data_IF_155794797626
#
_entry.id   IF_155794797626
#
_cell.length_a   1.000
_cell.length_b   1.000
_cell.length_c   1.000
_cell.angle_alpha   90.00
_cell.angle_beta   90.00
_cell.angle_gamma   90.00
#
_symmetry.space_group_name_H-M   'P 1'
#
loop_
_entity.id
_entity.type
_entity.pdbx_description
1 polymer ?
#
# COMPACT_ATOMS: atom_id res chain seq x y z
N UNK A 1 17.63 19.91 20.33
CA UNK A 1 16.23 18.43 20.13
C UNK A 1 15.94 18.56 18.39
N UNK A 2 16.34 17.47 18.05
CA UNK A 2 16.05 17.06 16.91
C UNK A 2 14.26 17.21 16.38
N UNK A 3 13.78 18.03 15.38
CA UNK A 3 12.08 17.71 15.72
C UNK A 3 11.67 16.44 15.65
N UNK A 4 11.23 15.66 16.63
CA UNK A 4 10.96 14.43 15.95
C UNK A 4 9.54 14.93 15.76
N UNK A 5 9.35 14.23 13.74
CA UNK A 5 8.19 14.30 12.88
C UNK A 5 6.87 13.50 13.95
N UNK A 6 5.74 13.44 14.31
CA UNK A 6 4.67 13.22 14.67
C UNK A 6 4.94 12.26 13.77
N UNK A 7 3.79 11.03 14.40
CA UNK A 7 3.16 9.61 13.36
C UNK A 7 4.71 8.39 13.76
N UNK A 8 4.25 7.81 12.40
CA UNK A 8 5.34 6.42 12.60
C UNK A 8 7.41 7.15 11.92
N UNK A 9 7.91 6.50 13.11
CA UNK A 9 9.00 6.71 12.59
C UNK A 9 10.38 5.38 12.71
N UNK A 10 11.82 5.92 12.56
CA UNK A 10 12.46 4.67 12.89
C UNK A 10 12.96 4.73 14.19
N UNK A 11 13.79 3.68 14.35
CA UNK A 11 13.65 3.62 16.01
C UNK A 11 14.88 4.48 16.26
N UNK A 12 15.25 4.87 17.38
CA UNK A 12 16.29 5.35 17.74
C UNK A 12 17.31 5.01 17.96
N UNK A 13 18.53 5.42 17.64
CA UNK A 13 19.97 4.78 17.21
C UNK A 13 20.60 4.83 18.89
N UNK A 14 20.46 3.40 19.35
CA UNK A 14 20.65 3.27 20.76
C UNK A 14 22.28 3.39 21.09
N UNK A 15 23.06 3.69 19.83
CA UNK A 15 24.65 4.04 20.14
C UNK A 15 24.70 5.05 20.28
N UNK A 16 23.94 5.98 19.78
CA UNK A 16 23.49 7.53 19.93
C UNK A 16 23.09 8.54 20.47
N UNK A 17 23.98 8.78 21.66
CA UNK A 17 23.59 9.64 22.72
C UNK A 17 23.17 10.74 22.12
N UNK A 18 22.95 11.51 21.05
CA UNK A 18 22.25 12.44 20.32
C UNK A 18 20.89 11.98 20.17
N UNK A 19 20.29 10.72 20.00
CA UNK A 19 19.25 9.99 19.44
C UNK A 19 18.58 10.41 17.83
N UNK A 20 19.70 9.87 17.38
CA UNK A 20 19.71 9.55 15.96
C UNK A 20 18.88 8.14 16.02
N UNK A 21 18.50 8.61 14.11
CA UNK A 21 17.57 7.36 13.68
C UNK A 21 18.02 7.07 12.55
N UNK A 22 19.59 6.36 12.62
CA UNK A 22 20.32 5.71 11.12
C UNK A 22 19.49 4.79 10.60
N UNK A 23 19.07 4.49 9.86
CA UNK A 23 18.25 3.74 9.16
C UNK A 23 19.02 2.34 8.21
N UNK A 24 20.75 2.00 8.21
CA UNK A 24 21.24 1.39 8.12
C UNK A 24 21.17 0.09 8.77
N UNK A 25 21.45 0.37 10.19
CA UNK A 25 21.06 -0.44 11.35
C UNK A 25 20.11 -0.97 11.45
N UNK A 26 18.89 -0.54 11.16
CA UNK A 26 17.56 -0.79 11.91
C UNK A 26 17.09 -2.26 10.21
N UNK A 27 17.44 -1.65 9.38
CA UNK A 27 17.00 -2.78 8.07
C UNK A 27 17.89 -3.70 7.87
N UNK A 28 19.37 -3.66 8.29
CA UNK A 28 19.88 -4.89 8.37
C UNK A 28 19.55 -6.09 9.31
N UNK A 29 19.38 -5.09 11.10
CA UNK A 29 18.52 -6.29 11.88
C UNK A 29 17.41 -7.06 11.08
N UNK A 30 16.49 -5.85 10.33
CA UNK A 30 14.72 -6.80 9.75
C UNK A 30 15.87 -7.69 8.58
N UNK A 31 16.36 -7.26 7.91
CA UNK A 31 17.22 -8.70 7.22
C UNK A 31 17.64 -10.10 7.48
N UNK A 32 18.85 -9.86 9.01
CA UNK A 32 18.96 -10.81 9.21
C UNK A 32 17.84 -11.70 9.77
N UNK A 33 16.89 -10.99 10.65
CA UNK A 33 16.10 -11.77 11.26
C UNK A 33 14.53 -12.40 10.53
N UNK A 34 14.86 -11.99 9.46
CA UNK A 34 13.48 -12.60 7.97
C UNK A 34 15.24 -13.70 7.78
N UNK A 35 15.89 -13.97 7.42
CA UNK A 35 16.80 -15.14 6.83
C UNK A 35 17.46 -15.98 7.93
N UNK A 36 17.55 -15.71 9.18
CA UNK A 36 18.05 -16.42 10.11
C UNK A 36 18.15 -17.45 9.84
N UNK A 37 16.70 -18.39 9.97
CA UNK A 37 15.57 -19.45 10.47
C UNK A 37 16.09 -20.37 8.57
N UNK A 38 16.13 -19.50 7.80
CA UNK A 38 15.97 -20.24 6.42
C UNK A 38 17.17 -20.40 6.35
N UNK A 39 18.67 -19.16 6.36
CA UNK A 39 19.34 -19.25 5.72
C UNK A 39 20.86 -18.19 6.80
N UNK A 40 21.56 -19.06 8.01
CA UNK A 40 22.32 -18.50 8.67
C UNK A 40 23.24 -18.02 7.92
N UNK A 41 23.78 -18.48 6.76
CA UNK A 41 24.61 -18.08 6.05
C UNK A 41 24.74 -16.69 5.31
N UNK A 42 23.17 -16.74 4.90
CA UNK A 42 23.02 -14.83 4.42
C UNK A 42 22.84 -14.14 5.62
N UNK A 43 22.62 -14.68 6.39
CA UNK A 43 22.31 -13.68 8.03
C UNK A 43 23.58 -13.04 8.23
N UNK A 44 24.94 -13.85 8.47
CA UNK A 44 26.27 -13.62 8.25
C UNK A 44 26.03 -12.88 7.26
N UNK A 45 26.19 -13.20 5.81
CA UNK A 45 26.29 -11.73 4.90
C UNK A 45 25.70 -10.99 5.12
N UNK A 46 24.70 -10.37 5.31
CA UNK A 46 24.01 -9.09 5.91
C UNK A 46 24.74 -8.62 6.98
N UNK A 47 25.03 -8.88 8.11
CA UNK A 47 26.08 -8.69 9.04
C UNK A 47 26.74 -8.23 9.09
N UNK A 48 28.05 -8.92 8.21
CA UNK A 48 29.15 -8.47 7.75
C UNK A 48 29.42 -7.77 6.52
N UNK A 49 28.34 -7.09 5.67
CA UNK A 49 28.58 -6.25 4.71
C UNK A 49 28.92 -4.98 5.51
N UNK A 50 29.98 -3.95 4.84
CA UNK A 50 30.60 -2.53 5.20
C UNK A 50 29.62 -1.82 4.48
N UNK A 51 29.84 -2.16 3.67
CA UNK A 51 29.08 -1.08 2.03
C UNK A 51 27.39 -1.61 1.93
N UNK A 52 26.77 -1.32 2.77
CA UNK A 52 24.95 -1.86 2.83
C UNK A 52 24.54 -0.85 2.17
N UNK A 53 24.57 0.13 1.88
CA UNK A 53 23.92 1.24 0.64
C UNK A 53 24.42 0.53 -0.82
N UNK A 54 25.36 0.57 -0.89
CA UNK A 54 25.86 -0.23 -2.37
C UNK A 54 25.76 -1.47 -2.72
N UNK A 55 25.28 -2.79 -1.74
CA UNK A 55 25.70 -3.90 -1.83
C UNK A 55 24.86 -4.54 -1.76
N UNK A 56 23.23 -3.99 -1.05
CA UNK A 56 22.03 -4.70 -0.49
C UNK A 56 21.44 -5.71 -1.67
N UNK A 57 21.34 -4.81 -2.97
CA UNK A 57 20.67 -5.51 -4.05
C UNK A 57 21.34 -6.78 -4.46
N UNK A 58 22.54 -7.23 -4.22
CA UNK A 58 23.56 -8.92 -4.73
C UNK A 58 22.36 -9.53 -3.44
N UNK A 59 22.25 -8.60 -2.03
CA UNK A 59 22.27 -9.95 -0.91
C UNK A 59 20.71 -10.08 -1.08
N UNK A 60 19.86 -9.09 -1.26
CA UNK A 60 18.48 -9.34 -1.30
C UNK A 60 18.21 -10.25 -2.32
N UNK A 61 18.68 -10.45 -3.82
CA UNK A 61 18.81 -11.35 -4.56
C UNK A 61 18.72 -12.57 -4.23
N UNK A 62 20.07 -13.05 -3.10
CA UNK A 62 20.06 -14.20 -2.99
C UNK A 62 19.41 -14.19 -1.91
N UNK A 63 18.56 -13.21 -1.09
CA UNK A 63 17.55 -13.60 -0.42
C UNK A 63 16.12 -14.45 -0.48
N UNK A 64 15.89 -13.39 -1.76
CA UNK A 64 14.94 -14.11 -2.86
C UNK A 64 15.01 -15.07 -3.21
N UNK A 65 16.54 -15.57 -3.62
CA UNK A 65 16.30 -16.87 -4.29
C UNK A 65 16.46 -17.97 -3.56
N UNK A 66 16.34 -17.78 -2.10
CA UNK A 66 15.98 -18.43 -1.11
C UNK A 66 14.75 -18.48 -0.48
N UNK A 67 13.50 -17.88 -0.68
CA UNK A 67 12.51 -17.44 -0.55
C UNK A 67 11.64 -18.27 -1.82
N UNK A 68 12.60 -18.15 -3.12
CA UNK A 68 11.87 -19.10 -4.60
C UNK A 68 12.23 -20.77 -4.21
N UNK A 69 13.04 -21.46 -3.12
CA UNK A 69 12.87 -22.41 -2.99
C UNK A 69 11.36 -23.36 -2.73
N UNK A 70 11.15 -22.78 -1.69
CA UNK A 70 10.18 -23.52 -1.24
C UNK A 70 8.77 -22.69 -0.47
N UNK A 71 7.68 -22.67 -0.41
CA UNK A 71 6.50 -22.10 0.20
C UNK A 71 7.03 -21.82 1.88
N UNK A 72 7.53 -22.71 2.23
CA UNK A 72 7.47 -22.39 3.89
C UNK A 72 8.91 -21.22 3.90
N UNK A 73 10.17 -21.89 3.20
CA UNK A 73 11.13 -20.43 3.36
C UNK A 73 10.18 -19.00 3.12
N UNK A 74 9.38 -19.25 2.40
CA UNK A 74 9.11 -17.88 1.71
C UNK A 74 8.35 -17.59 2.54
N UNK A 75 7.50 -17.73 3.32
CA UNK A 75 6.02 -17.55 4.26
C UNK A 75 7.21 -17.04 5.56
N UNK A 76 8.32 -17.85 6.17
CA UNK A 76 8.74 -17.99 7.43
C UNK A 76 9.88 -16.69 7.09
N UNK A 77 10.14 -16.15 5.83
CA UNK A 77 11.16 -15.12 5.40
C UNK A 77 10.94 -13.81 5.98
N UNK A 78 9.31 -13.75 5.30
CA UNK A 78 7.98 -12.69 5.22
C UNK A 78 8.02 -12.21 6.67
N UNK A 79 7.63 -13.57 7.46
CA UNK A 79 7.06 -13.57 8.79
C UNK A 79 8.09 -12.78 9.58
N UNK A 80 9.02 -13.56 9.77
CA UNK A 80 9.72 -13.10 10.52
C UNK A 80 11.18 -11.76 10.07
N UNK A 81 10.91 -11.38 8.93
CA UNK A 81 11.36 -9.99 8.88
C UNK A 81 10.04 -9.11 9.13
N UNK A 82 8.99 -8.74 8.94
CA UNK A 82 7.38 -8.33 9.07
C UNK A 82 7.42 -8.18 10.79
N UNK A 83 7.52 -8.94 11.44
CA UNK A 83 8.00 -9.38 13.45
C UNK A 83 8.79 -8.51 13.40
N UNK A 84 10.26 -8.00 13.12
CA UNK A 84 11.44 -7.74 13.19
C UNK A 84 11.19 -6.01 13.08
N UNK A 85 10.12 -5.65 12.26
CA UNK A 85 9.85 -4.40 11.83
C UNK A 85 8.56 -4.28 12.99
N UNK A 86 7.61 -4.85 13.07
CA UNK A 86 6.79 -4.48 14.60
C UNK A 86 7.91 -4.80 15.71
N UNK A 87 8.71 -5.07 16.37
CA UNK A 87 9.85 -4.77 17.15
C UNK A 87 10.52 -3.72 17.25
N UNK A 88 10.67 -3.25 16.05
CA UNK A 88 11.50 -1.97 16.15
C UNK A 88 10.95 -0.42 16.05
N UNK A 89 10.14 -0.51 14.49
CA UNK A 89 10.04 0.70 14.23
C UNK A 89 8.31 1.10 15.68
N UNK A 90 8.78 2.60 15.57
CA UNK A 90 7.93 3.54 16.71
C UNK A 90 6.84 4.34 16.40
N UNK A 91 6.57 5.34 16.81
CA UNK A 91 5.13 5.94 16.73
C UNK A 91 4.93 6.95 17.61
N UNK A 92 5.28 8.42 17.36
CA UNK A 92 5.61 9.42 18.10
C UNK A 92 3.95 10.52 18.34
N UNK A 93 3.89 10.48 19.37
CA UNK A 93 2.34 11.23 19.72
C UNK A 93 2.75 12.44 20.53
N UNK A 94 2.14 13.11 20.74
CA UNK A 94 2.60 14.35 21.74
C UNK A 94 3.79 13.91 22.44
N UNK A 95 4.47 14.52 21.88
CA UNK A 95 6.15 13.75 22.31
C UNK A 95 6.38 12.49 23.31
N UNK A 96 4.99 11.72 22.99
CA UNK A 96 5.45 10.31 23.65
C UNK A 96 5.53 9.73 22.37
N UNK A 97 6.50 8.59 22.74
CA UNK A 97 7.16 7.26 21.71
C UNK A 97 6.40 6.19 22.02
N UNK A 98 5.81 5.13 21.31
CA UNK A 98 5.64 3.49 21.43
C UNK A 98 6.32 3.03 20.66
N UNK A 99 5.97 2.03 20.47
CA UNK A 99 6.14 1.23 19.52
C UNK A 99 5.40 1.32 18.17
N UNK A 100 5.17 1.31 17.34
CA UNK A 100 4.42 0.82 16.05
C UNK A 100 2.96 0.15 16.86
N UNK A 101 3.52 -0.89 16.87
CA UNK A 101 2.47 -1.96 17.52
C UNK A 101 1.27 -1.71 18.68
N UNK A 102 2.52 -1.18 20.14
CA UNK A 102 1.48 -0.59 20.90
C UNK A 102 1.12 1.13 20.50
N UNK A 103 1.10 1.28 19.78
CA UNK A 103 0.64 2.67 19.43
C UNK A 103 -0.76 2.25 18.65
N UNK A 104 -0.77 1.31 18.07
CA UNK A 104 -2.31 0.42 17.07
C UNK A 104 -2.60 0.38 18.45
N UNK A 105 -2.48 -0.11 19.13
CA UNK A 105 -3.57 -0.68 20.61
C UNK A 105 -4.29 0.55 21.47
N UNK A 106 -2.82 1.48 21.44
CA UNK A 106 -3.27 2.61 22.62
C UNK A 106 -4.62 3.54 21.86
N UNK A 107 -3.95 3.98 20.92
CA UNK A 107 -4.68 5.15 19.92
C UNK A 107 -5.99 4.84 19.41
N UNK A 108 -6.99 4.14 19.34
CA UNK A 108 -7.79 4.51 19.23
C UNK A 108 -9.31 5.31 19.06
N UNK A 109 -8.91 6.56 18.86
CA UNK A 109 -9.70 7.77 19.32
C UNK A 109 -10.33 7.61 17.24
N UNK A 110 -11.46 7.69 17.46
CA UNK A 110 -12.13 7.74 15.93
C UNK A 110 -12.11 9.63 15.75
N UNK A 111 -11.12 9.96 15.43
CA UNK A 111 -10.91 11.86 14.81
C UNK A 111 -11.66 11.68 13.41
N UNK A 112 -11.93 11.61 12.65
CA UNK A 112 -12.65 11.30 11.10
C UNK A 112 -14.19 10.76 11.24
N UNK A 113 -14.59 11.85 10.61
CA UNK A 113 -15.76 12.05 9.55
C UNK A 113 -15.78 11.82 8.47
N UNK A 114 -16.79 11.46 7.59
CA UNK A 114 -16.93 10.97 6.11
C UNK A 114 -17.86 12.06 5.64
N UNK A 115 -16.79 12.66 4.35
CA UNK A 115 -18.12 13.78 3.47
C UNK A 115 -17.73 13.01 2.07
N UNK A 116 -18.82 12.70 1.69
CA UNK A 116 -19.54 12.09 0.53
C UNK A 116 -19.48 13.02 -0.83
N UNK A 117 -19.32 12.75 -1.87
CA UNK A 117 -19.23 13.29 -3.38
C UNK A 117 -19.90 11.91 -4.28
N UNK A 118 -20.90 12.52 -4.94
CA UNK A 118 -21.32 11.74 -5.99
C UNK A 118 -21.02 12.76 -7.18
N UNK A 119 -21.24 11.72 -8.08
CA UNK A 119 -20.58 11.69 -9.79
C UNK A 119 -22.08 12.09 -10.15
N UNK A 120 -22.36 12.60 -11.52
CA UNK A 120 -23.47 12.95 -12.02
C UNK A 120 -23.41 11.76 -13.82
N UNK A 121 -22.66 11.80 -14.04
CA UNK A 121 -21.86 11.21 -15.14
C UNK A 121 -22.40 9.92 -15.08
N UNK A 122 -22.70 9.01 -16.86
CA UNK A 122 -22.69 8.04 -16.67
C UNK A 122 -21.68 6.89 -16.68
N UNK A 123 -21.53 5.91 -16.27
CA UNK A 123 -20.23 4.76 -15.94
C UNK A 123 -19.81 4.70 -17.67
N UNK A 124 -18.48 4.90 -17.87
CA UNK A 124 -17.61 4.12 -18.92
C UNK A 124 -17.40 2.59 -18.29
N UNK A 125 -17.33 1.88 -19.73
CA UNK A 125 -16.97 0.74 -19.90
C UNK A 125 -15.61 0.59 -19.22
N UNK A 126 -15.29 -0.38 -19.46
CA UNK A 126 -13.78 -0.87 -18.59
C UNK A 126 -12.87 -1.30 -20.31
N UNK A 127 -11.95 -0.63 -20.33
CA UNK A 127 -11.13 0.00 -21.53
C UNK A 127 -9.90 -0.49 -21.21
N UNK A 128 -9.50 -1.39 -21.82
CA UNK A 128 -7.88 -1.65 -21.50
C UNK A 128 -6.72 -0.99 -22.68
N UNK A 129 -6.94 -0.28 -23.62
CA UNK A 129 -6.94 0.28 -24.48
C UNK A 129 -6.10 -0.65 -25.93
N UNK A 130 -7.11 -1.98 -25.77
CA UNK A 130 -6.16 -2.95 -26.58
C UNK A 130 -7.65 -3.65 -26.95
N UNK A 131 -7.96 -4.47 -28.32
CA UNK A 131 -8.99 -5.11 -28.62
C UNK A 131 -9.06 -6.18 -28.40
N UNK A 132 -9.89 -7.27 -28.26
CA UNK A 132 -10.07 -8.42 -28.57
C UNK A 132 -9.15 -9.37 -29.53
N UNK A 133 -9.19 -8.72 -31.15
CA UNK A 133 -8.12 -8.80 -31.92
C UNK A 133 -7.15 -9.11 -31.74
N UNK A 134 -6.44 -8.12 -31.00
CA UNK A 134 -4.99 -7.51 -30.75
C UNK A 134 -4.60 -8.79 -29.46
N UNK A 135 -5.89 -8.51 -28.67
CA UNK A 135 -5.13 -10.01 -27.35
C UNK A 135 -5.07 -10.83 -27.67
N UNK A 136 -5.79 -11.92 -28.60
CA UNK A 136 -5.60 -12.74 -29.67
C UNK A 136 -4.08 -12.79 -30.68
N UNK A 137 -3.91 -11.82 -31.51
CA UNK A 137 -2.23 -11.74 -32.28
C UNK A 137 -1.31 -11.55 -31.19
N UNK A 138 -1.48 -11.24 -29.43
CA UNK A 138 -0.44 -11.12 -28.89
C UNK A 138 -0.21 -12.74 -28.71
N UNK A 139 -1.74 -12.97 -27.88
CA UNK A 139 -1.58 -14.69 -27.67
C UNK A 139 -0.88 -15.87 -28.71
N UNK A 140 -0.92 -15.50 -30.04
CA UNK A 140 -0.52 -16.82 -31.09
C UNK A 140 0.92 -15.96 -31.23
N UNK A 141 1.45 -14.71 -30.84
CA UNK A 141 2.57 -14.20 -30.89
C UNK A 141 3.50 -14.55 -29.82
N UNK A 142 3.07 -15.33 -28.69
CA UNK A 142 3.79 -15.45 -27.60
C UNK A 142 3.96 -14.45 -26.52
N UNK A 143 3.47 -13.45 -26.71
CA UNK A 143 4.02 -12.01 -26.05
C UNK A 143 3.09 -11.92 -24.95
N UNK A 144 1.90 -12.99 -24.99
CA UNK A 144 1.25 -12.98 -23.63
C UNK A 144 0.51 -14.16 -23.38
N UNK A 145 0.08 -14.77 -22.17
CA UNK A 145 -0.14 -16.27 -21.77
C UNK A 145 -1.75 -16.24 -22.46
N UNK A 146 -2.02 -17.16 -22.93
CA UNK A 146 -3.65 -17.41 -23.42
C UNK A 146 -4.45 -17.42 -22.27
N UNK A 147 -4.77 -17.48 -21.45
CA UNK A 147 -5.63 -17.27 -20.22
C UNK A 147 -5.57 -16.08 -19.81
N UNK A 148 -4.84 -15.09 -19.86
CA UNK A 148 -4.84 -13.80 -19.92
C UNK A 148 -5.55 -12.92 -20.93
N UNK A 149 -4.95 -13.55 -22.40
CA UNK A 149 -6.37 -13.05 -23.38
C UNK A 149 -7.40 -13.48 -23.51
N UNK A 150 -7.53 -14.57 -22.53
CA UNK A 150 -9.06 -14.76 -22.78
C UNK A 150 -9.98 -14.55 -21.12
N UNK A 151 -9.37 -13.90 -20.44
CA UNK A 151 -9.68 -13.23 -19.14
C UNK A 151 -10.46 -12.02 -19.63
N UNK A 152 -8.93 -11.11 -19.96
CA UNK A 152 -9.35 -10.05 -20.31
C UNK A 152 -10.12 -9.99 -21.92
N UNK A 153 -10.22 -11.05 -22.72
CA UNK A 153 -11.60 -10.66 -23.04
C UNK A 153 -13.22 -11.07 -22.76
N UNK A 154 -12.94 -11.75 -21.35
CA UNK A 154 -14.31 -11.84 -20.59
C UNK A 154 -14.62 -10.54 -20.22
N UNK A 155 -13.67 -9.95 -20.09
CA UNK A 155 -14.17 -8.37 -18.92
C UNK A 155 -14.46 -7.73 -19.63
N UNK A 156 -13.67 -7.66 -21.08
CA UNK A 156 -14.03 -6.67 -22.49
C UNK A 156 -15.76 -6.30 -22.74
N UNK A 157 -15.72 -7.68 -23.16
CA UNK A 157 -17.42 -8.27 -23.76
C UNK A 157 -18.51 -8.30 -22.60
N UNK A 158 -17.91 -7.90 -21.36
CA UNK A 158 -18.97 -8.31 -20.22
C UNK A 158 -19.01 -7.53 -19.05
N UNK A 159 -18.17 -6.09 -19.74
CA UNK A 159 -17.51 -5.19 -18.97
C UNK A 159 -19.10 -4.03 -17.92
N UNK A 160 -20.31 -4.18 -18.36
CA UNK A 160 -21.32 -3.56 -17.61
C UNK A 160 -21.69 -4.82 -16.41
N UNK A 161 -21.47 -5.85 -16.70
CA UNK A 161 -22.08 -6.93 -15.87
C UNK A 161 -20.89 -7.07 -14.95
N UNK A 162 -19.82 -6.62 -15.16
CA UNK A 162 -18.41 -7.03 -14.32
C UNK A 162 -18.72 -5.99 -13.15
N UNK A 163 -18.73 -4.68 -13.75
CA UNK A 163 -18.91 -3.59 -12.96
C UNK A 163 -19.65 -3.45 -12.02
N UNK A 164 -21.27 -4.46 -12.79
CA UNK A 164 -22.24 -4.26 -11.28
C UNK A 164 -22.00 -4.96 -10.41
N UNK A 165 -20.99 -6.46 -10.63
CA UNK A 165 -20.65 -6.97 -9.01
C UNK A 165 -19.64 -6.42 -8.25
N UNK A 166 -19.17 -5.04 -8.38
CA UNK A 166 -18.44 -4.23 -7.47
C UNK A 166 -19.14 -3.41 -7.13
N UNK A 167 -20.22 -2.99 -7.54
CA UNK A 167 -21.17 -1.90 -6.87
C UNK A 167 -21.37 -1.95 -5.23
N UNK A 168 -21.37 -2.95 -4.64
CA UNK A 168 -21.16 -2.89 -3.09
C UNK A 168 -19.35 -2.80 -2.37
N UNK A 169 -18.58 -2.68 -3.52
CA UNK A 169 -17.25 -2.65 -3.04
C UNK A 169 -16.70 -0.93 -2.67
N UNK A 170 -16.31 -1.02 -1.51
CA UNK A 170 -15.20 0.14 -1.40
C UNK A 170 -13.92 0.33 -1.66
N UNK A 171 -13.37 0.84 -2.52
CA UNK A 171 -11.75 0.88 -2.96
C UNK A 171 -11.27 2.20 -1.79
N UNK A 172 -10.65 1.17 -0.98
CA UNK A 172 -10.05 2.53 -0.03
C UNK A 172 -8.60 2.53 -0.65
N UNK A 173 -8.33 3.70 -0.53
CA UNK A 173 -6.74 4.26 -1.72
C UNK A 173 -5.68 4.82 -0.56
N UNK A 174 -5.00 4.22 0.29
CA UNK A 174 -3.87 4.90 0.85
C UNK A 174 -2.75 5.26 -0.15
N UNK A 175 -3.13 7.18 -0.03
CA UNK A 175 -2.34 7.77 -1.30
C UNK A 175 -2.67 7.91 -2.44
N UNK A 176 -4.15 8.24 -2.64
CA UNK A 176 -5.20 8.38 -3.03
C UNK A 176 -4.72 9.32 -4.43
N UNK A 177 -3.96 10.20 -4.33
CA UNK A 177 -3.27 11.37 -5.19
C UNK A 177 -1.71 10.62 -5.72
N UNK A 178 -1.10 9.52 -5.38
CA UNK A 178 -0.62 8.68 -6.05
C UNK A 178 -0.57 8.81 -7.54
N UNK A 179 0.75 8.21 -8.48
CA UNK A 179 0.31 8.38 -9.97
C UNK A 179 0.07 7.61 -10.26
N UNK A 180 0.46 6.14 -9.76
CA UNK A 180 -0.32 4.63 -9.82
C UNK A 180 -1.31 4.43 -9.63
N UNK A 181 -2.09 5.16 -8.45
CA UNK A 181 -3.26 5.30 -7.79
C UNK A 181 -4.32 5.18 -9.42
N UNK A 182 -5.30 3.99 -9.08
CA UNK A 182 -6.40 4.23 -9.93
C UNK A 182 -7.52 4.89 -9.52
N UNK A 183 -7.79 5.89 -9.00
CA UNK A 183 -8.40 6.98 -8.51
C UNK A 183 -9.43 6.89 -10.16
N UNK A 184 -8.89 8.05 -10.97
CA UNK A 184 -9.80 8.46 -11.91
C UNK A 184 -10.00 6.74 -12.46
N UNK A 185 -9.86 5.94 -13.19
CA UNK A 185 -10.28 4.88 -12.97
C UNK A 185 -11.33 4.40 -12.51
N UNK A 186 -11.66 4.44 -11.62
CA UNK A 186 -12.37 3.74 -10.55
C UNK A 186 -13.54 4.80 -10.48
N UNK A 187 -13.44 5.73 -10.61
CA UNK A 187 -14.46 7.11 -10.65
C UNK A 187 -14.82 6.69 -11.77
N UNK A 188 -14.16 6.95 -13.30
CA UNK A 188 -15.07 6.68 -14.35
C UNK A 188 -15.85 5.41 -14.46
N UNK A 189 -15.35 4.47 -14.00
CA UNK A 189 -16.43 3.40 -14.33
C UNK A 189 -17.45 3.19 -12.78
N UNK A 190 -17.70 4.29 -12.24
CA UNK A 190 -19.12 4.45 -11.33
C UNK A 190 -18.60 3.57 -10.16
N UNK A 191 -17.27 3.69 -9.68
CA UNK A 191 -17.15 2.74 -8.04
C UNK A 191 -17.37 3.46 -7.17
N UNK A 192 -16.99 2.66 -5.89
CA UNK A 192 -17.22 3.57 -4.69
C UNK A 192 -15.24 3.67 -4.30
N UNK A 193 -15.20 5.31 -3.96
CA UNK A 193 -14.15 5.14 -3.44
C UNK A 193 -13.76 6.05 -2.20
N UNK A 194 -13.10 5.48 -1.20
CA UNK A 194 -12.37 6.13 -0.12
C UNK A 194 -10.99 6.65 -0.46
N UNK A 195 -10.79 7.93 -0.75
CA UNK A 195 -9.90 8.56 -0.99
C UNK A 195 -8.86 9.11 0.23
N UNK A 196 -7.21 8.32 0.29
CA UNK A 196 -6.86 8.91 1.44
C UNK A 196 -5.57 9.29 0.95
N UNK A 197 -5.62 11.05 1.31
CA UNK A 197 -3.82 11.53 0.37
C UNK A 197 -3.99 12.91 2.15
N UNK A 198 -2.67 13.01 2.05
CA UNK A 198 -2.14 14.04 3.04
C UNK A 198 -3.16 15.47 2.58
N UNK A 199 -3.18 16.45 3.78
CA UNK A 199 -4.09 17.59 3.42
C UNK A 199 -3.54 18.51 2.44
N UNK A 200 -4.37 19.07 1.60
CA UNK A 200 -3.37 19.87 0.38
C UNK A 200 -4.42 20.43 -0.43
N UNK A 201 -5.59 21.64 -0.21
CA UNK A 201 -6.63 22.81 -1.07
C UNK A 201 -6.27 22.25 -2.20
N UNK A 202 -5.45 22.63 -2.62
CA UNK A 202 -5.26 22.24 -4.31
C UNK A 202 -5.36 21.00 -4.85
N UNK A 203 -4.95 19.67 -4.24
CA UNK A 203 -5.07 18.40 -4.69
C UNK A 203 -6.07 17.96 -4.25
N UNK A 204 -6.94 18.04 -3.05
CA UNK A 204 -7.94 17.77 -2.24
C UNK A 204 -9.11 18.41 -3.39
N UNK A 205 -9.27 19.70 -3.91
CA UNK A 205 -10.18 20.19 -4.85
C UNK A 205 -10.21 19.30 -5.94
N UNK A 206 -8.90 18.93 -6.76
CA UNK A 206 -8.79 18.35 -7.78
C UNK A 206 -9.40 16.92 -7.39
N UNK A 207 -9.28 16.17 -6.74
CA UNK A 207 -9.64 14.82 -6.35
C UNK A 207 -11.47 14.89 -5.85
N UNK A 208 -11.75 16.03 -5.20
CA UNK A 208 -13.38 16.41 -5.00
C UNK A 208 -13.68 16.88 -6.51
N UNK A 209 -13.45 17.56 -7.76
CA UNK A 209 -13.81 18.13 -8.82
C UNK A 209 -13.75 16.42 -9.69
N UNK A 210 -12.73 15.85 -9.70
CA UNK A 210 -12.72 14.48 -10.49
C UNK A 210 -13.76 14.23 -10.29
N UNK A 211 -14.40 13.89 -8.85
CA UNK A 211 -15.66 12.52 -8.27
C UNK A 211 -16.59 13.07 -8.75
N UNK A 212 -17.22 14.80 -8.89
CA UNK A 212 -18.14 15.17 -9.28
C UNK A 212 -18.66 14.86 -10.69
N UNK A 213 -17.63 15.16 -11.71
CA UNK A 213 -17.16 14.95 -12.77
C UNK A 213 -17.42 13.69 -13.61
N UNK A 214 -17.49 12.65 -12.46
CA UNK A 214 -17.11 11.42 -13.07
C UNK A 214 -18.46 10.88 -12.40
N UNK A 215 -18.82 9.40 -12.31
CA UNK A 215 -19.92 8.40 -12.40
C UNK A 215 -19.93 7.54 -10.96
N UNK A 216 -19.02 7.87 -10.82
CA UNK A 216 -18.38 7.00 -9.30
C UNK A 216 -18.80 7.72 -7.66
N UNK A 217 -18.41 7.49 -6.83
CA UNK A 217 -18.53 8.13 -5.36
C UNK A 217 -17.39 8.12 -4.67
N UNK A 218 -17.94 9.21 -4.06
CA UNK A 218 -16.13 9.26 -3.46
C UNK A 218 -16.22 10.01 -2.13
N UNK A 219 -15.42 9.08 -0.67
CA UNK A 219 -15.49 9.55 0.30
C UNK A 219 -14.17 10.20 0.82
N UNK A 220 -13.81 11.33 1.46
CA UNK A 220 -12.82 11.76 1.99
C UNK A 220 -13.17 11.94 3.49
N UNK A 221 -11.75 11.83 4.45
CA UNK A 221 -11.87 11.80 5.45
C UNK A 221 -11.48 13.42 5.93
N UNK A 222 -12.38 13.64 6.79
CA UNK A 222 -12.32 15.50 7.62
C UNK A 222 -11.85 15.37 8.95
N UNK A 223 -11.22 15.87 9.76
CA UNK A 223 -10.78 15.63 11.06
C UNK A 223 -12.55 16.03 11.73
N UNK A 224 -13.00 15.50 12.35
CA UNK A 224 -14.16 16.31 13.24
C UNK A 224 -14.07 17.63 13.70
N UNK A 225 -12.87 18.02 14.69
CA UNK A 225 -12.32 19.62 15.02
C UNK A 225 -12.27 20.03 13.73
N UNK A 226 -12.10 20.12 12.65
CA UNK A 226 -12.05 20.73 11.33
C UNK A 226 -13.39 22.03 11.45
N UNK A 227 -12.71 23.27 11.15
CA UNK A 227 -13.80 24.66 10.94
C UNK A 227 -14.66 24.26 9.57
N UNK A 228 -15.86 23.71 9.67
CA UNK A 228 -16.93 23.71 8.89
C UNK A 228 -17.20 24.75 7.99
N UNK A 229 -16.55 26.14 8.35
CA UNK A 229 -16.94 27.32 7.45
C UNK A 229 -16.33 27.26 6.14
N UNK A 230 -15.30 26.64 6.71
CA UNK A 230 -14.15 26.22 5.00
C UNK A 230 -14.84 25.54 4.31
N UNK A 231 -14.56 25.66 3.03
CA UNK A 231 -14.70 24.43 1.71
C UNK A 231 -14.01 23.00 2.20
N UNK A 232 -14.89 22.17 1.82
CA UNK A 232 -14.22 20.72 2.31
C UNK A 232 -12.40 20.73 1.68
N UNK A 233 -12.54 21.01 0.30
CA UNK A 233 -11.08 20.50 0.00
C UNK A 233 -10.00 21.28 0.90
N UNK A 234 -10.47 22.13 1.49
CA UNK A 234 -9.19 23.02 2.65
C UNK A 234 -9.08 21.92 3.78
N UNK A 235 -10.37 21.39 4.26
CA UNK A 235 -9.76 20.38 5.26
C UNK A 235 -10.03 18.92 5.74
N UNK A 236 -10.37 18.56 4.56
CA UNK A 236 -10.22 17.36 3.91
C UNK A 236 -9.21 16.63 3.78
N UNK A 237 -8.68 15.90 3.89
CA UNK A 237 -7.50 14.52 3.99
C UNK A 237 -6.60 13.94 5.30
N UNK A 238 -5.70 13.44 5.05
CA UNK A 238 -5.17 12.66 6.54
C UNK A 238 -3.90 12.38 5.86
N UNK A 239 -2.66 12.64 7.60
CA UNK A 239 -1.41 11.89 6.73
C UNK A 239 -1.51 10.26 7.47
N UNK A 240 -0.82 9.71 6.08
CA UNK A 240 -1.31 8.09 6.46
C UNK A 240 0.00 7.88 8.18
N UNK A 241 0.90 8.15 7.82
CA UNK A 241 2.30 8.29 8.80
C UNK A 241 1.68 9.11 10.24
N UNK A 242 1.06 10.05 10.08
CA UNK A 242 1.00 10.93 11.56
C UNK A 242 -0.33 10.02 11.42
N UNK A 243 -1.51 9.82 10.99
CA UNK A 243 -2.79 9.39 11.15
C UNK A 243 -3.38 7.80 11.35
N UNK A 244 -2.02 7.09 11.50
CA UNK A 244 -1.80 6.03 11.02
C UNK A 244 -3.16 5.00 12.12
N UNK A 245 -3.18 5.25 13.67
CA UNK A 245 -4.10 4.57 14.54
C UNK A 245 -5.34 5.05 14.00
N UNK A 246 -5.90 6.61 13.61
CA UNK A 246 -6.92 7.02 14.20
C UNK A 246 -7.69 7.22 12.09
N UNK A 247 -6.80 6.50 11.02
CA UNK A 247 -7.43 6.13 10.20
C UNK A 247 -7.46 4.80 10.21
N UNK A 248 -6.86 3.78 10.81
CA UNK A 248 -7.35 2.65 11.31
C UNK A 248 -8.37 2.61 12.03
N UNK A 249 -8.85 3.13 12.64
CA UNK A 249 -9.92 3.28 13.41
C UNK A 249 -11.04 3.49 12.26
N UNK A 250 -11.49 4.79 11.99
CA UNK A 250 -12.26 5.05 11.21
C UNK A 250 -12.23 4.34 10.07
N UNK A 251 -11.55 3.50 9.46
CA UNK A 251 -11.49 2.72 8.47
C UNK A 251 -12.40 1.70 8.92
N UNK A 252 -12.30 0.96 10.59
CA UNK A 252 -12.79 -0.43 10.92
C UNK A 252 -14.41 0.12 10.98
N UNK A 253 -14.69 1.77 11.40
CA UNK A 253 -16.19 2.28 11.56
C UNK A 253 -16.73 2.40 10.24
N UNK A 254 -16.27 2.76 9.13
CA UNK A 254 -16.86 2.54 7.82
C UNK A 254 -16.87 1.69 6.99
N UNK A 255 -18.88 2.19 6.35
CA UNK A 255 -19.54 1.21 5.48
C UNK A 255 -19.37 -0.40 6.05
N UNK A 256 -19.64 -0.88 7.74
CA UNK A 256 -19.67 -2.15 8.20
C UNK A 256 -20.11 -3.53 7.58
N UNK A 257 -21.07 -2.78 6.68
CA UNK A 257 -21.79 -3.85 5.69
C UNK A 257 -21.03 -4.53 4.73
N UNK A 258 -20.44 -3.34 3.92
CA UNK A 258 -19.69 -3.23 2.92
C UNK A 258 -18.01 -3.93 2.40
N UNK A 259 -17.91 -4.15 1.61
CA UNK A 259 -16.49 -4.86 0.86
C UNK A 259 -15.36 -3.99 0.99
N UNK A 260 -14.43 -3.79 1.61
CA UNK A 260 -13.06 -3.09 1.61
C UNK A 260 -12.14 -3.78 0.84
N UNK A 261 -11.98 -3.18 -0.31
CA UNK A 261 -10.78 -3.47 -1.36
C UNK A 261 -9.53 -2.52 -0.76
N UNK A 262 -8.33 -2.68 -0.34
CA UNK A 262 -7.65 -1.60 0.52
C UNK A 262 -6.39 -1.91 -0.52
N UNK A 263 -6.28 -0.36 -0.76
CA UNK A 263 -4.91 -0.58 -2.00
C UNK A 263 -3.92 0.22 -1.33
N UNK A 264 -2.92 0.04 -1.53
CA UNK A 264 -1.63 0.74 -0.68
C UNK A 264 -0.33 1.13 -2.11
N UNK A 265 -0.81 2.36 -2.32
CA UNK A 265 -0.14 3.04 -3.30
C UNK A 265 0.33 4.39 -3.06
N UNK A 266 1.04 4.66 -1.87
CA UNK A 266 1.97 5.67 -1.31
C UNK A 266 3.44 5.12 -1.88
N UNK A 267 4.21 5.75 -2.61
CA UNK A 267 5.12 5.95 -3.01
C UNK A 267 6.23 6.78 -2.93
N UNK A 268 7.34 6.90 -1.71
CA UNK A 268 8.09 8.03 -1.36
C UNK A 268 9.76 7.88 -1.50
N UNK A 269 10.67 8.45 -1.52
CA UNK A 269 11.90 8.47 -1.58
C UNK A 269 12.41 7.60 -0.19
N UNK A 270 13.13 6.60 -0.19
CA UNK A 270 14.45 6.49 0.71
C UNK A 270 13.65 6.20 1.93
N UNK A 271 14.13 6.92 2.79
CA UNK A 271 13.45 5.81 3.83
C UNK A 271 12.14 6.79 4.57
N UNK A 272 11.64 7.53 3.71
CA UNK A 272 10.55 7.72 4.13
C UNK A 272 9.51 7.01 3.91
N UNK A 273 9.60 6.18 2.52
CA UNK A 273 8.71 5.54 1.91
C UNK A 273 8.82 4.12 2.87
N UNK A 274 9.71 3.63 3.53
CA UNK A 274 9.29 2.17 4.83
C UNK A 274 8.86 3.21 6.01
N UNK A 275 8.78 4.46 5.94
CA UNK A 275 7.60 4.38 7.23
C UNK A 275 6.26 4.66 6.56
N UNK A 276 6.08 5.15 5.72
CA UNK A 276 4.76 4.73 4.92
C UNK A 276 4.18 4.02 4.70
N UNK A 277 5.09 2.54 4.25
CA UNK A 277 4.94 1.32 3.87
C UNK A 277 4.68 0.63 5.52
N UNK A 278 4.97 0.90 6.67
CA UNK A 278 5.01 0.33 7.94
C UNK A 278 3.45 0.99 8.34
N UNK A 279 3.17 2.24 8.01
CA UNK A 279 2.08 2.64 8.94
C UNK A 279 0.91 2.41 7.62
N UNK A 280 1.02 1.81 6.66
CA UNK A 280 0.12 0.82 5.26
C UNK A 280 -0.79 0.00 5.68
N UNK A 281 0.67 -0.88 6.17
CA UNK A 281 0.98 -2.18 6.78
C UNK A 281 0.26 -2.08 8.17
N UNK A 282 0.15 -1.59 9.14
CA UNK A 282 -0.20 -1.64 10.23
C UNK A 282 -1.79 -1.48 9.87
N UNK A 283 -2.42 -0.93 8.62
CA UNK A 283 -3.51 -0.35 9.22
C UNK A 283 -4.46 -1.58 8.52
N UNK A 284 -3.29 -1.86 7.22
CA UNK A 284 -4.00 -2.86 6.59
C UNK A 284 -4.14 -3.74 7.34
N UNK A 285 -2.98 -4.61 8.47
CA UNK A 285 -3.13 -5.56 9.51
C UNK A 285 -4.46 -5.88 9.60
N UNK A 286 -4.56 -4.85 10.78
CA UNK A 286 -5.50 -5.04 11.58
C UNK A 286 -6.76 -4.40 10.94
N UNK A 287 -7.16 -4.14 9.60
CA UNK A 287 -8.43 -4.02 8.95
C UNK A 287 -8.66 -5.77 8.35
N UNK A 288 -7.48 -6.32 7.89
CA UNK A 288 -7.86 -7.87 7.92
C UNK A 288 -8.18 -8.60 8.76
N UNK A 289 -7.16 -8.77 10.29
CA UNK A 289 -7.78 -9.19 10.93
C UNK A 289 -9.12 -8.81 11.81
N UNK A 290 -9.29 -7.43 12.07
CA UNK A 290 -10.74 -7.14 12.60
C UNK A 290 -11.85 -6.91 11.33
N UNK A 291 -11.65 -6.78 10.22
CA UNK A 291 -13.04 -6.93 9.58
C UNK A 291 -12.91 -7.90 8.15
N UNK A 292 -13.85 -9.05 8.50
CA UNK A 292 -13.63 -10.19 7.77
C UNK A 292 -14.18 -9.53 6.09
N UNK A 293 -13.73 -9.77 5.05
CA UNK A 293 -13.79 -9.71 3.62
C UNK A 293 -13.42 -8.68 3.33
N UNK A 294 -12.33 -7.74 4.09
CA UNK A 294 -11.60 -7.23 3.55
C UNK A 294 -10.94 -7.30 2.72
N UNK A 295 -10.09 -6.93 1.24
CA UNK A 295 -9.37 -7.62 0.41
C UNK A 295 -8.48 -6.19 0.10
N UNK A 296 -6.97 -6.88 -0.82
CA UNK A 296 -6.04 -6.23 -1.06
C UNK A 296 -5.66 -6.09 -1.94
N UNK A 297 -5.31 -5.35 -2.26
CA UNK A 297 -4.27 -4.57 -4.13
C UNK A 297 -3.46 -3.66 -4.18
N UNK A 298 -2.19 -4.69 -3.89
CA UNK A 298 -1.33 -4.25 -4.32
C UNK A 298 -0.12 -3.48 -5.67
N UNK A 299 0.00 -3.01 -5.57
CA UNK A 299 1.45 -2.80 -6.84
C UNK A 299 2.33 -3.88 -6.86
N UNK A 300 2.79 -4.64 -7.62
CA UNK A 300 4.00 -5.17 -7.52
C UNK A 300 5.45 -4.90 -7.50
N UNK A 301 6.25 -5.04 -6.60
CA UNK A 301 7.97 -4.92 -6.21
C UNK A 301 8.35 -5.41 -7.00
N UNK A 302 9.62 -4.94 -7.95
CA UNK A 302 10.61 -5.09 -8.67
C UNK A 302 11.17 -6.58 -8.14
N UNK A 303 11.30 -6.87 -6.58
CA UNK A 303 11.43 -7.93 -6.15
C UNK A 303 10.78 -8.98 -5.64
N UNK A 304 9.77 -8.86 -6.31
CA UNK A 304 8.44 -9.95 -6.40
C UNK A 304 8.91 -11.01 -7.24
N UNK A 305 9.36 -12.40 -7.05
CA UNK A 305 9.70 -13.51 -7.73
C UNK A 305 8.42 -13.88 -8.25
N UNK A 306 8.17 -14.20 -9.65
CA UNK A 306 7.04 -14.87 -10.19
C UNK A 306 8.03 -15.96 -10.98
N UNK A 307 6.82 -17.00 -11.35
CA UNK A 307 7.34 -17.90 -12.58
C UNK A 307 7.15 -17.93 -13.55
N UNK A 308 8.39 -17.80 -14.69
CA UNK A 308 8.28 -17.40 -15.94
C UNK A 308 8.76 -18.78 -16.85
N UNK A 309 7.74 -18.69 -18.34
CA UNK A 309 8.47 -20.36 -19.07
C UNK A 309 10.03 -20.05 -19.03
N UNK A 310 10.57 -21.45 -18.92
CA UNK A 310 12.23 -21.46 -19.52
C UNK A 310 12.70 -20.34 -20.67
N UNK A 311 11.97 -20.42 -21.59
CA UNK A 311 12.21 -19.97 -23.05
C UNK A 311 12.50 -18.19 -22.57
N UNK A 312 11.03 -17.67 -21.76
CA UNK A 312 11.22 -16.28 -21.58
C UNK A 312 12.56 -16.15 -21.04
N UNK A 313 12.96 -16.70 -19.75
CA UNK A 313 14.20 -16.86 -18.87
C UNK A 313 15.59 -16.81 -19.74
N UNK A 314 15.82 -17.64 -21.24
CA UNK A 314 16.89 -17.77 -21.57
C UNK A 314 16.98 -16.25 -22.49
N UNK A 315 15.44 -16.49 -23.69
CA UNK A 315 15.95 -14.79 -23.68
C UNK A 315 16.07 -13.75 -23.11
N UNK A 316 15.68 -13.58 -21.93
CA UNK A 316 15.73 -12.41 -21.26
C UNK A 316 17.62 -12.53 -20.54
N UNK A 317 18.07 -13.56 -20.74
CA UNK A 317 19.89 -13.94 -20.46
C UNK A 317 20.49 -12.83 -21.94
N UNK A 318 20.16 -13.27 -23.30
CA UNK A 318 20.63 -12.96 -24.37
C UNK A 318 21.10 -11.42 -24.92
#
# INVERSE_FOLDING_TARGET
MSNRGEGVNWPLDESDEHGSRKTTGTVKKVWISAVENASKSLAEKVANEKKWRQNYHHIVNEIICEQAKDKQNALSIAENGLKEVYNQFTFIRDGKELLLKDAMETYTEDLFESVEFSGSSKPKSIDFGITVAELKDLAEKSEIEPDVADSMKVVLENSESFIETLKDTWFVLLGSTSELCPLKKLLELGLNVVAISRPSPKRQAKVIQLAKESSGKLIVPVRKVADKSKETSEICGADVTVDTPELRTWLLSLKKDKRLVIGSYIYLDGAAHVLASCAMDAIVKDLVDKRPGTALAYLMSPSTVYPIPAAAAEDAKA
#
